data_IF_257783568119
#
_entry.id   IF_257783568119
#
_cell.length_a   1.000
_cell.length_b   1.000
_cell.length_c   1.000
_cell.angle_alpha   90.00
_cell.angle_beta   90.00
_cell.angle_gamma   90.00
#
_symmetry.space_group_name_H-M   'P 1'
#
loop_
_entity.id
_entity.type
_entity.pdbx_description
1 polymer ?
#
# COMPACT_ATOMS: atom_id res chain seq x y z
N UNK A 1 -10.02 -8.56 15.97
CA UNK A 1 -10.81 -7.08 16.02
C UNK A 1 -10.38 -6.43 14.96
N UNK A 2 -11.25 -5.58 14.04
CA UNK A 2 -11.28 -4.60 13.45
C UNK A 2 -11.67 -3.62 13.79
N UNK A 3 -10.77 -2.25 13.29
CA UNK A 3 -10.66 -1.11 13.54
C UNK A 3 -11.22 -0.07 12.74
N UNK A 4 -12.20 0.62 12.73
CA UNK A 4 -12.67 1.52 11.93
C UNK A 4 -12.20 3.03 11.85
N UNK A 5 -12.20 3.08 10.64
CA UNK A 5 -11.31 4.61 10.48
C UNK A 5 -12.28 5.37 9.37
N UNK A 6 -12.30 6.58 9.38
CA UNK A 6 -12.98 7.45 9.11
C UNK A 6 -12.58 8.13 7.74
N UNK A 7 -13.38 7.67 6.41
CA UNK A 7 -13.11 8.53 5.61
C UNK A 7 -14.03 9.47 5.15
N UNK A 8 -13.39 10.54 4.16
CA UNK A 8 -14.30 11.70 3.95
C UNK A 8 -15.07 11.15 2.80
N UNK A 9 -16.53 11.79 3.04
CA UNK A 9 -17.81 11.45 1.74
C UNK A 9 -17.55 11.41 0.08
N UNK A 10 -16.41 12.71 0.26
CA UNK A 10 -16.20 12.81 -1.21
C UNK A 10 -15.34 12.04 -1.38
N UNK A 11 -14.02 11.82 -0.92
CA UNK A 11 -13.52 10.35 -1.30
C UNK A 11 -14.38 9.27 -1.17
N UNK A 12 -15.00 8.70 -0.21
CA UNK A 12 -15.53 7.49 -0.09
C UNK A 12 -17.01 7.36 -1.50
N UNK A 13 -17.40 8.55 -2.11
CA UNK A 13 -17.81 8.33 -3.46
C UNK A 13 -16.97 8.36 -4.39
N UNK A 14 -16.30 8.62 -4.86
CA UNK A 14 -14.84 8.17 -5.56
C UNK A 14 -14.34 6.72 -5.58
N UNK A 15 -14.16 6.21 -4.20
CA UNK A 15 -14.01 4.84 -4.16
C UNK A 15 -14.86 3.90 -4.59
N UNK A 16 -16.53 4.17 -4.39
CA UNK A 16 -17.35 3.36 -5.23
C UNK A 16 -17.31 3.47 -6.50
N UNK A 17 -16.93 4.53 -7.02
CA UNK A 17 -16.86 4.56 -8.98
C UNK A 17 -15.31 4.06 -9.11
N UNK A 18 -14.52 3.90 -8.59
CA UNK A 18 -12.89 3.66 -8.84
C UNK A 18 -13.68 1.91 -9.20
N UNK A 19 -13.86 1.26 -7.51
CA UNK A 19 -14.14 -0.18 -7.31
C UNK A 19 -15.19 -1.04 -8.58
N UNK A 20 -16.23 -0.29 -8.77
CA UNK A 20 -16.68 -0.43 -9.82
C UNK A 20 -16.52 -1.08 -10.99
N UNK A 21 -15.64 0.77 -11.45
CA UNK A 21 -14.64 -0.09 -12.70
C UNK A 21 -13.59 -0.93 -12.66
N UNK A 22 -13.34 -0.95 -11.51
CA UNK A 22 -11.90 -2.08 -11.61
C UNK A 22 -12.43 -3.44 -11.25
N UNK A 23 -13.78 -3.55 -11.23
CA UNK A 23 -14.13 -4.62 -11.02
C UNK A 23 -13.89 -5.25 -9.60
N UNK A 24 -13.75 -5.08 -8.22
CA UNK A 24 -14.00 -5.27 -6.80
C UNK A 24 -15.57 -5.44 -6.88
N UNK A 25 -15.22 -6.18 -5.68
CA UNK A 25 -16.77 -6.33 -4.97
C UNK A 25 -17.32 -5.81 -4.15
N UNK A 26 -16.51 -5.06 -3.56
CA UNK A 26 -16.68 -3.93 -2.49
C UNK A 26 -15.56 -2.80 -2.05
N UNK A 27 -16.47 -1.83 -1.73
CA UNK A 27 -15.28 -0.53 -1.44
C UNK A 27 -13.97 -1.05 -0.20
N UNK A 28 -14.86 -1.98 0.80
CA UNK A 28 -13.57 -2.24 1.83
C UNK A 28 -12.42 -3.28 1.25
N UNK A 29 -13.05 -4.64 -0.01
CA UNK A 29 -11.81 -4.73 -0.57
C UNK A 29 -10.48 -3.85 -1.11
N UNK A 30 -11.57 -3.32 -2.09
CA UNK A 30 -10.63 -1.78 -2.97
C UNK A 30 -9.39 -1.39 -1.72
N UNK A 31 -9.93 -0.98 -0.61
CA UNK A 31 -9.01 -0.08 0.14
C UNK A 31 -8.31 -0.96 0.87
N UNK A 32 -8.67 -2.21 1.57
CA UNK A 32 -7.68 -3.08 1.81
C UNK A 32 -6.73 -3.34 0.82
N UNK A 33 -6.92 -4.08 -0.67
CA UNK A 33 -5.62 -4.71 -1.15
C UNK A 33 -4.88 -2.78 -1.68
N UNK A 34 -5.57 -1.55 -1.50
CA UNK A 34 -4.56 -0.86 -1.73
C UNK A 34 -3.51 -0.32 -0.61
N UNK A 35 -4.32 -0.40 0.52
CA UNK A 35 -3.45 -0.36 1.74
C UNK A 35 -2.02 -1.25 1.70
N UNK A 36 -2.62 -2.47 1.44
CA UNK A 36 -1.84 -3.88 1.37
C UNK A 36 -0.28 -3.60 0.52
N UNK A 37 -1.02 -3.27 -0.93
CA UNK A 37 0.26 -2.87 -1.42
C UNK A 37 0.89 -1.79 -1.41
N UNK A 38 0.33 -0.64 -0.58
CA UNK A 38 1.47 0.44 -0.21
C UNK A 38 2.33 0.39 0.90
N UNK A 39 1.57 -0.54 1.78
CA UNK A 39 2.33 -1.33 2.94
C UNK A 39 3.89 -1.90 2.68
N UNK A 40 3.34 -2.55 1.55
CA UNK A 40 4.22 -3.65 0.98
C UNK A 40 5.43 -2.60 0.35
N UNK A 41 5.07 -2.09 -0.57
CA UNK A 41 6.22 -0.82 -0.89
C UNK A 41 6.82 -0.11 -0.05
N UNK A 42 6.65 0.53 1.13
CA UNK A 42 7.02 0.93 2.04
C UNK A 42 8.07 0.07 2.29
N UNK A 43 7.55 -1.31 3.15
CA UNK A 43 8.66 -2.26 4.09
C UNK A 43 8.98 -2.43 2.95
N UNK A 44 9.43 -2.83 1.74
CA UNK A 44 9.80 -3.36 0.82
C UNK A 44 11.17 -2.21 0.67
N UNK A 45 10.84 -0.79 0.33
CA UNK A 45 11.57 0.49 0.53
C UNK A 45 13.06 0.73 1.61
N UNK A 46 12.35 0.40 2.57
CA UNK A 46 13.16 0.28 3.93
C UNK A 46 13.77 -1.37 3.36
N UNK A 47 13.67 -2.07 3.11
CA UNK A 47 14.52 -3.48 3.12
C UNK A 47 15.62 -2.87 2.12
N UNK A 48 15.21 -2.24 0.96
CA UNK A 48 16.33 -2.11 -0.42
C UNK A 48 17.28 -1.29 0.32
N UNK A 49 16.99 -0.32 0.86
CA UNK A 49 18.05 0.56 1.78
C UNK A 49 18.84 -0.20 3.22
N UNK A 50 18.34 -1.15 3.78
CA UNK A 50 18.92 -2.00 4.47
C UNK A 50 19.86 -3.22 3.60
N UNK A 51 19.45 -3.27 2.59
CA UNK A 51 20.10 -4.11 1.65
C UNK A 51 21.07 -3.54 0.84
N UNK A 52 21.37 -2.39 0.21
CA UNK A 52 22.35 -1.38 0.08
C UNK A 52 23.18 -0.89 1.06
N UNK A 53 22.92 -0.63 2.02
CA UNK A 53 23.79 -0.63 3.16
C UNK A 53 24.40 -2.13 3.02
N UNK A 54 24.23 -2.58 3.70
CA UNK A 54 24.88 -4.17 3.61
C UNK A 54 25.56 -4.60 2.47
N UNK A 55 25.01 -4.05 0.95
CA UNK A 55 26.00 -4.73 -0.16
C UNK A 55 27.07 -3.52 -0.39
N UNK A 56 26.76 -2.11 -0.24
CA UNK A 56 27.91 -1.41 0.28
C UNK A 56 28.66 -1.47 1.87
N UNK A 57 28.61 -2.14 2.61
CA UNK A 57 29.53 -2.54 3.90
C UNK A 57 30.56 -3.73 3.49
N UNK A 58 29.91 -4.70 1.83
CA UNK A 58 30.44 -5.89 1.66
C UNK A 58 31.20 -5.29 0.25
N UNK A 59 31.39 -4.24 0.21
CA UNK A 59 32.20 -3.94 -1.08
C UNK A 59 31.49 -3.84 -2.27
N UNK A 60 30.56 -4.44 -2.81
CA UNK A 60 29.66 -5.07 -3.75
C UNK A 60 29.11 -3.75 -4.79
N UNK A 61 28.91 -2.49 -4.22
CA UNK A 61 28.65 -1.83 -4.53
C UNK A 61 29.35 -0.32 -4.62
N UNK A 62 29.79 0.67 -5.36
CA UNK A 62 30.41 2.00 -5.14
C UNK A 62 29.47 3.21 -5.09
#
# INVERSE_FOLDING_TARGET
>A
MAEKIKIDGHLYDRLKKVTEIAGYTSVDDFVTHMIEKELTKIESADSDSDVEERLRGLGYIE
#
